data_IF_274107413557
#
_entry.id   IF_274107413557
#
_cell.length_a   1.000
_cell.length_b   1.000
_cell.length_c   1.000
_cell.angle_alpha   90.00
_cell.angle_beta   90.00
_cell.angle_gamma   90.00
#
_symmetry.space_group_name_H-M   'P 1'
#
loop_
_entity.id
_entity.type
_entity.pdbx_description
1 polymer ?
#
# COMPACT_ATOMS: atom_id res chain seq x y z
N UNK A 1 -20.88 9.43 7.23
CA UNK A 1 -20.16 8.39 7.57
C UNK A 1 -19.64 7.03 7.37
N UNK A 2 -18.50 6.97 6.42
CA UNK A 2 -18.95 5.63 5.68
C UNK A 2 -17.01 5.44 6.13
N UNK A 3 -16.89 3.98 6.57
CA UNK A 3 -15.70 3.64 6.92
C UNK A 3 -15.04 2.94 5.84
N UNK A 4 -13.63 2.62 6.36
CA UNK A 4 -13.13 1.55 5.61
C UNK A 4 -13.40 0.05 5.30
N UNK A 5 -13.79 -0.96 4.42
CA UNK A 5 -14.62 -1.89 4.43
C UNK A 5 -13.94 -3.24 4.82
N UNK A 6 -12.91 -3.12 6.02
CA UNK A 6 -12.42 -4.14 6.96
C UNK A 6 -13.03 -4.29 7.54
N UNK A 7 -14.48 -3.36 8.21
CA UNK A 7 -15.89 -3.26 8.61
C UNK A 7 -16.70 -3.37 7.93
N UNK A 8 -17.10 -4.58 6.99
CA UNK A 8 -18.83 -4.95 6.94
C UNK A 8 -19.50 -3.91 6.41
N UNK A 9 -19.83 -4.33 4.21
CA UNK A 9 -21.13 -3.91 4.18
C UNK A 9 -21.49 -4.53 2.88
N UNK A 10 -21.37 -5.92 3.11
CA UNK A 10 -21.74 -6.68 2.01
C UNK A 10 -23.54 -6.65 1.46
N UNK A 11 -24.28 -6.60 2.34
CA UNK A 11 -25.43 -6.25 1.95
C UNK A 11 -26.15 -5.38 0.88
N UNK A 12 -26.04 -4.01 0.84
CA UNK A 12 -26.35 -3.03 -0.30
C UNK A 12 -25.13 -3.55 -1.77
N UNK A 13 -24.18 -4.54 -1.90
CA UNK A 13 -23.84 -5.19 -3.10
C UNK A 13 -24.61 -6.35 -2.99
N UNK A 14 -25.03 -7.41 -2.33
CA UNK A 14 -25.46 -8.08 -2.56
C UNK A 14 -26.84 -8.20 -3.10
N UNK A 15 -27.56 -6.74 -2.44
CA UNK A 15 -28.59 -6.24 -3.37
C UNK A 15 -28.55 -5.69 -4.93
N UNK A 16 -27.66 -5.21 -5.34
CA UNK A 16 -27.14 -5.10 -6.57
C UNK A 16 -27.16 -6.05 -7.77
N UNK A 17 -26.11 -7.34 -7.28
CA UNK A 17 -25.72 -8.56 -7.85
C UNK A 17 -27.14 -9.63 -7.97
N UNK A 18 -27.97 -9.13 -6.76
CA UNK A 18 -29.61 -9.32 -7.15
C UNK A 18 -30.49 -8.48 -8.42
N UNK A 19 -29.93 -7.69 -7.83
CA UNK A 19 -30.68 -6.89 -9.30
C UNK A 19 -29.95 -6.86 -10.80
N UNK A 20 -28.90 -7.41 -10.62
CA UNK A 20 -28.33 -7.85 -12.02
C UNK A 20 -27.95 -8.96 -12.76
N UNK A 21 -28.91 -10.02 -11.38
CA UNK A 21 -28.72 -11.40 -11.68
C UNK A 21 -30.48 -11.80 -12.28
N UNK A 22 -30.79 -10.88 -11.67
CA UNK A 22 -32.63 -10.36 -11.92
C UNK A 22 -32.89 -10.21 -13.99
N UNK A 23 -31.86 -10.20 -14.55
CA UNK A 23 -31.89 -10.16 -16.03
C UNK A 23 -31.12 -11.77 -16.85
N UNK A 24 -30.86 -12.68 -15.76
CA UNK A 24 -29.96 -13.87 -16.56
C UNK A 24 -30.45 -14.76 -14.98
N UNK A 25 -31.77 -15.61 -15.64
CA UNK A 25 -32.23 -17.20 -15.27
C UNK A 25 -32.92 -17.35 -14.26
N UNK A 26 -34.49 -17.29 -14.10
CA UNK A 26 -35.09 -18.18 -13.53
C UNK A 26 -34.66 -19.42 -13.40
N UNK A 27 -34.23 -20.22 -12.70
CA UNK A 27 -34.25 -21.52 -12.14
C UNK A 27 -33.27 -21.88 -11.53
N UNK A 28 -32.70 -21.54 -10.11
CA UNK A 28 -32.66 -22.92 -9.39
C UNK A 28 -32.26 -22.69 -8.32
N UNK A 29 -33.31 -22.59 -7.12
CA UNK A 29 -33.22 -22.49 -6.01
C UNK A 29 -32.41 -23.97 -5.37
N UNK A 30 -31.72 -23.64 -4.65
CA UNK A 30 -31.16 -24.14 -2.55
C UNK A 30 -31.08 -23.55 -1.85
N UNK A 31 -31.73 -23.02 -0.84
CA UNK A 31 -31.22 -22.75 0.49
C UNK A 31 -30.69 -23.46 1.22
N UNK A 32 -29.28 -23.44 1.69
CA UNK A 32 -28.72 -24.14 2.76
C UNK A 32 -28.27 -23.35 3.94
N UNK A 33 -29.57 -23.11 5.12
CA UNK A 33 -29.30 -22.95 6.45
C UNK A 33 -28.11 -23.53 6.99
N UNK A 34 -27.20 -22.36 7.14
CA UNK A 34 -25.62 -22.65 7.97
C UNK A 34 -25.82 -23.09 9.65
N UNK A 35 -26.48 -24.03 9.64
CA UNK A 35 -26.30 -25.04 11.45
C UNK A 35 -25.01 -24.64 11.85
N UNK A 36 -25.10 -23.97 13.47
CA UNK A 36 -24.25 -23.18 13.81
C UNK A 36 -23.75 -24.44 15.31
N UNK A 37 -23.18 -26.03 14.65
CA UNK A 37 -22.42 -26.67 15.37
C UNK A 37 -21.66 -27.36 14.74
N UNK A 38 -20.59 -27.65 14.51
CA UNK A 38 -19.63 -28.53 14.17
C UNK A 38 -18.04 -28.28 14.48
N UNK A 39 -17.75 -28.51 15.32
CA UNK A 39 -16.01 -28.43 16.06
C UNK A 39 -15.62 -30.10 15.06
N UNK A 40 -15.07 -29.21 13.34
CA UNK A 40 -13.90 -29.87 12.79
C UNK A 40 -12.56 -29.59 12.85
N UNK A 41 -11.95 -30.57 14.03
CA UNK A 41 -10.18 -30.42 13.69
C UNK A 41 -10.22 -31.27 12.78
N UNK A 42 -9.96 -30.26 11.61
CA UNK A 42 -9.24 -29.87 10.39
C UNK A 42 -7.73 -30.01 10.35
N UNK A 43 -7.51 -31.43 11.04
CA UNK A 43 -5.75 -31.45 10.68
C UNK A 43 -5.24 -30.63 9.29
N UNK A 44 -5.03 -29.48 9.22
CA UNK A 44 -3.89 -28.58 8.53
C UNK A 44 -2.79 -29.74 8.60
N UNK A 45 -2.77 -30.53 7.05
CA UNK A 45 -1.68 -31.24 7.08
C UNK A 45 -0.77 -30.39 6.52
N UNK A 46 0.58 -30.07 6.89
CA UNK A 46 1.67 -29.48 6.73
C UNK A 46 2.33 -29.65 5.27
N UNK A 47 1.54 -29.10 4.73
CA UNK A 47 1.84 -29.38 3.01
C UNK A 47 3.05 -28.81 2.85
N UNK A 48 3.93 -29.53 2.45
CA UNK A 48 5.28 -29.29 2.16
C UNK A 48 5.49 -27.88 1.64
N UNK A 49 6.80 -27.35 2.48
CA UNK A 49 6.85 -25.59 2.69
C UNK A 49 7.39 -25.05 0.92
N UNK A 50 6.89 -25.73 -0.37
CA UNK A 50 7.15 -25.27 -1.54
C UNK A 50 6.14 -24.03 -1.74
N UNK A 51 7.02 -22.77 -1.64
CA UNK A 51 6.18 -21.44 -2.00
C UNK A 51 5.29 -22.01 -3.27
N UNK A 52 3.88 -22.44 -2.98
CA UNK A 52 3.35 -22.20 -4.45
C UNK A 52 3.82 -21.27 -5.06
N UNK A 53 4.44 -21.42 -6.52
CA UNK A 53 3.89 -20.45 -7.80
C UNK A 53 2.79 -20.01 -8.01
N UNK A 54 2.26 -19.00 -7.13
CA UNK A 54 1.52 -18.60 -7.50
C UNK A 54 1.06 -17.53 -8.68
N UNK A 55 1.10 -17.93 -9.70
CA UNK A 55 1.30 -17.10 -10.88
C UNK A 55 0.03 -16.40 -11.41
N UNK A 56 -0.54 -15.75 -10.82
CA UNK A 56 -1.41 -14.95 -10.74
C UNK A 56 -1.79 -13.75 -11.00
N UNK A 57 -1.95 -12.97 -12.35
CA UNK A 57 -1.34 -11.65 -13.05
C UNK A 57 -2.61 -10.58 -12.29
N UNK A 58 -2.78 -11.06 -11.05
CA UNK A 58 -3.86 -9.88 -10.05
C UNK A 58 -3.42 -8.22 -10.58
N UNK A 59 -4.16 -7.79 -11.42
CA UNK A 59 -4.23 -6.49 -11.79
C UNK A 59 -4.65 -5.73 -10.87
N UNK A 60 -4.17 -4.39 -10.67
CA UNK A 60 -5.44 -3.56 -10.06
C UNK A 60 -6.35 -2.34 -10.98
N UNK A 61 -8.03 -2.41 -10.63
CA UNK A 61 -8.82 -1.80 -11.62
C UNK A 61 -8.16 -0.72 -12.07
N UNK A 62 -8.00 -0.51 -13.12
CA UNK A 62 -7.68 0.46 -14.04
C UNK A 62 -9.02 1.29 -13.94
N UNK A 63 -8.89 2.80 -14.04
CA UNK A 63 -9.79 3.43 -13.89
C UNK A 63 -10.46 3.55 -15.59
N UNK A 64 -11.72 3.62 -16.14
CA UNK A 64 -12.07 4.09 -18.01
C UNK A 64 -11.55 5.57 -18.30
N UNK A 65 -10.66 5.46 -19.40
CA UNK A 65 -10.86 6.64 -19.99
C UNK A 65 -11.69 7.50 -19.92
N UNK A 66 -11.83 9.05 -19.85
CA UNK A 66 -12.17 9.78 -20.45
C UNK A 66 -12.54 10.13 -21.43
N UNK A 67 -13.36 10.12 -21.77
CA UNK A 67 -13.88 10.51 -23.63
C UNK A 67 -14.77 12.13 -23.80
N UNK A 68 -14.27 12.70 -24.11
CA UNK A 68 -14.72 14.23 -25.08
C UNK A 68 -16.33 13.59 -25.29
N UNK A 69 -17.57 14.55 -24.10
CA UNK A 69 -18.55 14.39 -24.58
C UNK A 69 -19.48 13.59 -23.70
N UNK A 70 -18.86 13.04 -22.47
CA UNK A 70 -19.37 11.70 -21.43
C UNK A 70 -19.89 13.00 -20.50
N UNK A 71 -21.28 12.10 -19.77
CA UNK A 71 -21.35 12.90 -18.51
C UNK A 71 -20.81 12.22 -17.67
N UNK A 72 -20.94 13.28 -15.94
CA UNK A 72 -20.19 12.41 -14.74
C UNK A 72 -20.72 11.16 -14.27
N UNK A 73 -22.20 11.48 -14.60
CA UNK A 73 -23.00 9.57 -14.08
C UNK A 73 -22.19 8.96 -15.05
N UNK A 74 -22.57 9.16 -16.72
CA UNK A 74 -22.29 7.84 -16.76
C UNK A 74 -20.96 7.23 -17.09
N UNK A 75 -19.66 8.50 -16.36
CA UNK A 75 -18.68 8.23 -15.88
C UNK A 75 -18.25 7.36 -15.03
N UNK A 76 -19.06 7.58 -13.76
CA UNK A 76 -19.47 7.09 -13.13
C UNK A 76 -19.73 5.51 -12.52
N UNK A 77 -20.98 5.39 -13.48
CA UNK A 77 -21.44 3.81 -14.06
C UNK A 77 -20.07 3.13 -14.54
N UNK A 78 -19.61 3.83 -15.64
CA UNK A 78 -18.64 3.17 -16.09
C UNK A 78 -17.22 2.85 -14.83
N UNK A 79 -16.86 3.63 -14.06
CA UNK A 79 -15.90 2.94 -12.95
C UNK A 79 -16.40 2.11 -12.23
N UNK A 80 -17.94 2.61 -11.90
CA UNK A 80 -18.49 1.00 -10.68
C UNK A 80 -18.53 -0.29 -11.77
N UNK A 81 -18.81 -0.39 -13.34
CA UNK A 81 -19.28 -1.58 -13.91
C UNK A 81 -17.80 -2.27 -13.77
N UNK A 82 -17.13 -1.26 -14.22
CA UNK A 82 -15.31 -1.93 -14.42
C UNK A 82 -15.02 -2.73 -13.51
N UNK A 83 -14.87 -1.92 -12.07
CA UNK A 83 -14.79 -2.51 -10.22
C UNK A 83 -15.41 -3.52 -10.16
N UNK A 84 -16.50 -3.93 -10.68
CA UNK A 84 -17.18 -5.26 -10.20
C UNK A 84 -16.96 -6.36 -10.77
N UNK A 85 -16.38 -6.32 -12.06
CA UNK A 85 -15.98 -6.77 -13.49
C UNK A 85 -14.19 -7.21 -12.68
N UNK A 86 -13.54 -6.30 -12.12
CA UNK A 86 -12.45 -6.83 -11.16
C UNK A 86 -13.08 -7.56 -10.07
N UNK A 87 -13.94 -7.48 -9.31
CA UNK A 87 -14.18 -8.39 -8.35
C UNK A 87 -14.47 -9.53 -8.59
N UNK A 88 -15.02 -9.26 -9.61
CA UNK A 88 -16.07 -10.85 -10.03
C UNK A 88 -14.69 -11.72 -10.71
N UNK A 89 -13.53 -11.35 -10.73
CA UNK A 89 -12.38 -12.14 -11.42
C UNK A 89 -11.45 -12.41 -9.77
N UNK A 90 -11.71 -11.72 -8.87
CA UNK A 90 -10.80 -12.03 -7.68
C UNK A 90 -11.86 -12.56 -7.54
N UNK A 91 -13.22 -12.69 -7.42
CA UNK A 91 -13.56 -14.06 -6.80
C UNK A 91 -13.63 -15.00 -7.33
N UNK A 92 -13.28 -15.31 -8.58
CA UNK A 92 -13.06 -16.63 -9.58
C UNK A 92 -12.03 -17.32 -9.08
N UNK A 93 -10.84 -16.24 -8.41
CA UNK A 93 -9.66 -16.79 -8.06
C UNK A 93 -9.92 -17.42 -7.08
N UNK A 94 -10.68 -16.96 -5.86
CA UNK A 94 -10.77 -17.35 -4.68
C UNK A 94 -11.60 -18.99 -4.88
N UNK A 95 -12.79 -18.82 -5.65
CA UNK A 95 -13.63 -19.72 -5.38
C UNK A 95 -12.92 -21.16 -6.26
N UNK A 96 -12.31 -20.59 -7.47
CA UNK A 96 -12.13 -21.99 -8.60
C UNK A 96 -10.62 -22.56 -7.92
N UNK A 97 -10.30 -21.67 -7.56
CA UNK A 97 -8.76 -21.98 -7.70
C UNK A 97 -8.22 -22.21 -6.30
N UNK A 98 -8.84 -22.26 -5.16
CA UNK A 98 -8.86 -21.65 -3.42
C UNK A 98 -7.95 -20.93 -3.06
N UNK A 99 -7.41 -20.22 -3.52
CA UNK A 99 -6.55 -19.44 -3.22
C UNK A 99 -6.66 -18.32 -2.23
N UNK A 100 -6.29 -18.28 -1.15
CA UNK A 100 -6.33 -17.07 -0.15
C UNK A 100 -6.36 -15.77 -1.03
N UNK A 101 -6.42 -15.06 -1.11
CA UNK A 101 -6.24 -13.91 -1.10
C UNK A 101 -6.45 -12.77 -0.27
N UNK A 102 -4.84 -11.53 -0.44
CA UNK A 102 -4.86 -10.75 0.60
C UNK A 102 -6.19 -9.77 0.52
N UNK A 103 -7.13 -9.15 1.83
CA UNK A 103 -7.99 -8.45 2.17
C UNK A 103 -7.61 -7.17 1.49
N UNK A 104 -8.20 -6.90 0.22
CA UNK A 104 -8.65 -5.96 -0.25
C UNK A 104 -9.51 -4.61 -0.26
N UNK A 105 -9.73 -3.65 -0.60
CA UNK A 105 -10.54 -2.62 -0.26
C UNK A 105 -11.68 -2.81 -1.10
N UNK A 106 -12.71 -3.32 -0.56
CA UNK A 106 -14.36 -3.74 -1.45
C UNK A 106 -15.06 -2.51 -2.14
N UNK A 107 -14.72 -0.96 -0.88
CA UNK A 107 -15.29 0.40 -1.91
C UNK A 107 -14.25 1.20 -3.07
N UNK A 108 -15.40 0.92 -3.71
CA UNK A 108 -14.60 1.95 -4.94
C UNK A 108 -14.13 3.06 -4.64
N UNK A 109 -14.84 3.86 -3.77
CA UNK A 109 -14.00 5.38 -3.65
C UNK A 109 -12.78 5.38 -3.22
N UNK A 110 -11.72 4.27 -2.54
CA UNK A 110 -10.83 4.31 -2.21
C UNK A 110 -10.02 3.68 -3.37
N UNK A 111 -10.41 2.95 -4.64
CA UNK A 111 -9.90 3.01 -5.66
C UNK A 111 -9.85 3.86 -6.44
N UNK A 112 -10.76 4.95 -6.38
CA UNK A 112 -10.95 6.34 -7.06
C UNK A 112 -9.68 7.25 -6.14
N UNK A 113 -9.36 7.08 -4.95
CA UNK A 113 -8.12 8.00 -4.11
C UNK A 113 -6.70 7.57 -5.36
N UNK A 114 -6.63 6.47 -5.21
CA UNK A 114 -5.22 5.91 -5.94
C UNK A 114 -5.22 6.47 -7.53
N UNK A 115 -6.71 6.31 -8.20
CA UNK A 115 -6.58 6.98 -9.75
C UNK A 115 -6.24 8.14 -9.26
N UNK A 116 -6.94 9.16 -8.82
CA UNK A 116 -6.40 10.21 -8.75
C UNK A 116 -5.03 10.51 -8.17
N UNK A 117 -4.40 9.75 -7.35
CA UNK A 117 -3.25 10.12 -6.87
C UNK A 117 -2.39 9.44 -8.14
N UNK A 118 -2.49 8.54 -9.16
CA UNK A 118 -1.42 7.96 -10.56
C UNK A 118 -1.63 9.36 -11.53
N UNK A 119 -3.05 10.09 -11.56
CA UNK A 119 -2.99 10.71 -12.96
C UNK A 119 -2.50 11.99 -12.25
N UNK A 120 -2.80 12.44 -11.05
CA UNK A 120 -2.18 14.03 -10.33
C UNK A 120 -0.44 13.59 -10.33
N UNK A 121 0.15 12.63 -10.04
CA UNK A 121 1.70 12.50 -9.77
C UNK A 121 2.39 12.29 -10.95
N UNK A 122 3.42 12.98 -11.36
CA UNK A 122 4.26 13.28 -12.26
C UNK A 122 5.49 12.04 -11.69
N UNK A 123 5.56 11.75 -10.25
CA UNK A 123 6.55 10.67 -9.70
C UNK A 123 5.76 9.91 -8.64
N UNK A 124 5.43 8.11 -8.98
CA UNK A 124 5.01 7.91 -7.82
C UNK A 124 5.84 7.28 -6.97
N UNK A 125 5.98 7.22 -5.68
CA UNK A 125 6.56 7.02 -4.79
C UNK A 125 5.76 5.65 -4.11
N UNK A 126 6.35 4.50 -4.27
CA UNK A 126 5.38 3.11 -3.94
C UNK A 126 6.48 2.49 -2.47
N UNK A 127 6.04 2.69 -1.53
CA UNK A 127 6.77 2.63 -0.05
C UNK A 127 6.08 1.52 0.16
N UNK A 128 7.20 0.71 0.73
CA UNK A 128 7.19 -0.42 1.08
C UNK A 128 8.07 -0.93 2.41
N UNK A 129 7.43 -2.19 3.13
CA UNK A 129 8.52 -2.66 4.38
C UNK A 129 9.26 -3.29 3.93
N UNK A 130 10.99 -2.87 4.23
CA UNK A 130 12.15 -3.94 3.65
C UNK A 130 12.31 -4.94 4.05
N UNK A 131 11.07 -5.36 5.44
CA UNK A 131 11.87 -6.56 6.14
C UNK A 131 10.96 -7.67 4.50
N UNK A 132 10.09 -7.42 4.56
CA UNK A 132 9.24 -8.44 3.17
C UNK A 132 8.91 -7.48 1.94
N UNK A 133 9.93 -7.11 1.40
CA UNK A 133 9.40 -6.10 0.09
C UNK A 133 8.75 -7.31 -0.77
N UNK A 134 8.26 -8.22 -1.43
CA UNK A 134 8.27 -8.42 -2.29
C UNK A 134 6.41 -8.43 -1.98
N UNK A 135 5.58 -8.87 -0.79
CA UNK A 135 4.70 -8.89 -0.39
C UNK A 135 3.88 -7.64 -0.19
N UNK A 136 4.44 -6.50 -0.23
CA UNK A 136 4.24 -5.32 -0.49
C UNK A 136 4.15 -4.80 -1.84
N UNK A 137 5.25 -5.28 -2.65
CA UNK A 137 5.29 -4.78 -3.79
C UNK A 137 3.79 -5.12 -4.85
N UNK A 138 3.63 -4.03 -5.64
CA UNK A 138 2.88 -3.86 -6.67
C UNK A 138 3.21 -3.81 -7.62
N UNK A 139 3.83 -4.88 -8.62
CA UNK A 139 4.31 -4.64 -10.20
C UNK A 139 3.30 -4.04 -10.88
N UNK A 140 2.38 -4.41 -10.87
CA UNK A 140 0.89 -3.80 -12.16
C UNK A 140 0.63 -2.88 -11.50
N UNK A 141 1.44 -2.14 -10.22
CA UNK A 141 0.86 -0.33 -10.34
C UNK A 141 2.31 0.08 -10.96
N UNK A 142 3.33 -0.44 -11.16
CA UNK A 142 4.20 0.40 -12.55
C UNK A 142 3.74 0.35 -13.53
N UNK A 143 3.11 -0.93 -14.03
CA UNK A 143 2.31 -0.99 -15.40
C UNK A 143 1.46 -0.12 -15.50
N UNK A 144 0.87 0.23 -14.51
CA UNK A 144 -0.18 1.18 -14.51
C UNK A 144 0.09 2.81 -14.81
N UNK A 145 0.94 3.06 -13.67
CA UNK A 145 1.60 4.13 -14.16
C UNK A 145 2.19 4.74 -15.84
N UNK A 146 2.81 3.47 -16.76
CA UNK A 146 3.44 3.51 -18.12
C UNK A 146 1.55 3.82 -18.83
N UNK A 147 0.87 3.25 -18.17
CA UNK A 147 -0.09 3.37 -19.02
C UNK A 147 -0.39 4.77 -19.22
N UNK A 148 -0.77 5.06 -17.90
CA UNK A 148 -1.65 6.67 -17.46
C UNK A 148 -0.37 7.55 -18.11
N UNK A 149 0.91 7.35 -18.00
CA UNK A 149 1.72 8.56 -18.66
C UNK A 149 1.60 8.44 -20.25
N UNK A 150 1.47 7.43 -21.05
CA UNK A 150 1.00 6.98 -22.67
C UNK A 150 -0.25 7.71 -22.75
N UNK A 151 -0.95 7.91 -22.05
CA UNK A 151 -2.39 8.30 -22.02
C UNK A 151 -2.66 9.67 -22.37
N UNK A 152 -1.63 10.37 -21.10
CA UNK A 152 -1.96 11.16 -21.08
C UNK A 152 -0.62 12.49 -21.83
N UNK A 153 0.27 11.46 -22.33
CA UNK A 153 1.50 11.79 -23.18
C UNK A 153 2.41 12.93 -22.50
N UNK A 154 2.66 12.60 -21.27
CA UNK A 154 3.27 12.97 -19.96
C UNK A 154 4.41 12.17 -19.69
N UNK A 155 5.62 12.83 -19.25
CA UNK A 155 6.42 11.50 -18.38
C UNK A 155 6.22 11.69 -17.36
N UNK A 156 6.25 10.06 -17.22
CA UNK A 156 5.92 9.68 -15.29
C UNK A 156 7.25 8.97 -14.58
N UNK A 157 7.10 9.00 -13.74
CA UNK A 157 8.33 7.74 -13.22
C UNK A 157 7.94 7.22 -11.88
N UNK A 158 8.17 5.49 -11.60
CA UNK A 158 8.37 5.10 -10.24
C UNK A 158 9.33 4.78 -9.66
N UNK A 159 9.18 4.87 -8.35
CA UNK A 159 10.37 4.86 -7.42
C UNK A 159 9.56 3.93 -6.19
N UNK A 160 10.97 3.07 -5.98
CA UNK A 160 10.17 2.12 -4.93
C UNK A 160 11.28 2.72 -3.51
N UNK A 161 10.75 2.67 -2.49
CA UNK A 161 11.54 3.28 -1.41
C UNK A 161 11.32 2.57 -0.15
N UNK A 162 11.77 1.72 -0.12
CA UNK A 162 11.88 0.67 0.85
C UNK A 162 12.05 1.33 2.41
N UNK A 163 11.04 1.21 2.98
CA UNK A 163 11.00 2.21 4.47
C UNK A 163 11.40 1.08 5.53
N UNK A 164 11.68 1.78 6.66
CA UNK A 164 11.89 0.83 7.87
C UNK A 164 13.46 -0.52 7.61
N UNK A 165 14.16 0.61 7.13
CA UNK A 165 15.54 -0.22 6.59
C UNK A 165 16.56 -0.60 7.88
N UNK A 166 16.22 0.27 8.68
CA UNK A 166 17.07 -0.05 9.83
C UNK A 166 16.50 -1.45 10.77
N UNK A 167 16.03 -2.33 10.02
CA UNK A 167 15.30 -3.66 10.73
C UNK A 167 16.02 -4.37 9.56
N UNK A 168 17.08 -4.41 8.46
CA UNK A 168 17.57 -4.79 7.49
C UNK A 168 18.70 -5.06 7.33
N UNK A 169 19.65 -5.58 7.84
CA UNK A 169 21.31 -5.68 7.55
C UNK A 169 21.62 -5.53 6.34
N UNK A 170 22.70 -4.37 6.07
CA UNK A 170 23.37 -4.18 4.69
C UNK A 170 23.30 -5.13 3.72
N UNK A 171 23.83 -6.36 4.00
CA UNK A 171 24.28 -7.58 2.87
C UNK A 171 22.70 -8.32 2.31
N UNK A 172 21.66 -8.05 3.24
CA UNK A 172 20.34 -8.42 2.74
C UNK A 172 19.47 -6.99 2.00
N UNK A 173 20.12 -5.96 2.06
CA UNK A 173 19.63 -4.86 1.17
C UNK A 173 20.54 -4.79 0.03
N UNK A 174 21.60 -5.22 0.08
CA UNK A 174 22.56 -5.20 -0.97
C UNK A 174 21.66 -6.66 -1.80
N UNK A 175 21.66 -7.44 -1.66
CA UNK A 175 20.51 -8.92 -2.01
C UNK A 175 19.72 -7.90 -2.58
N UNK A 176 18.55 -7.29 -2.15
CA UNK A 176 17.30 -6.91 -2.55
C UNK A 176 17.45 -5.70 -3.38
N UNK A 177 18.86 -5.00 -3.68
CA UNK A 177 19.19 -4.35 -4.71
C UNK A 177 19.20 -4.84 -5.82
N UNK A 178 19.82 -5.79 -6.02
CA UNK A 178 20.33 -6.47 -7.07
C UNK A 178 19.29 -7.09 -7.67
N UNK A 179 18.67 -7.84 -6.55
CA UNK A 179 17.24 -8.83 -7.00
C UNK A 179 16.23 -7.58 -8.21
N UNK A 180 15.60 -6.32 -7.33
CA UNK A 180 15.13 -5.15 -8.09
C UNK A 180 15.48 -4.46 -9.48
N UNK A 181 17.47 -4.74 -9.54
CA UNK A 181 17.46 -4.45 -11.02
C UNK A 181 17.60 -5.44 -11.75
N UNK A 182 17.69 -6.83 -11.40
CA UNK A 182 17.15 -7.37 -12.21
C UNK A 182 16.14 -8.07 -12.94
N UNK A 183 15.46 -8.27 -11.80
CA UNK A 183 13.91 -8.65 -12.12
C UNK A 183 12.92 -6.86 -12.57
N UNK A 184 13.10 -6.17 -12.33
CA UNK A 184 12.45 -5.47 -12.51
C UNK A 184 13.11 -3.86 -13.04
N UNK A 185 13.76 -4.14 -14.28
CA UNK A 185 14.43 -3.46 -15.04
C UNK A 185 13.67 -1.72 -15.28
N UNK A 186 14.48 -0.59 -15.14
CA UNK A 186 13.70 0.40 -15.35
C UNK A 186 12.80 0.96 -13.95
N UNK A 187 12.96 0.48 -13.05
CA UNK A 187 12.41 0.75 -11.35
C UNK A 187 13.85 1.28 -10.67
N UNK A 188 13.18 2.42 -10.18
CA UNK A 188 14.35 3.15 -8.91
C UNK A 188 14.35 2.48 -7.56
N UNK A 189 15.24 2.06 -6.98
CA UNK A 189 14.97 1.48 -5.68
C UNK A 189 16.27 2.44 -4.50
N UNK A 190 15.32 2.93 -3.58
CA UNK A 190 16.11 3.69 -2.75
C UNK A 190 15.44 3.21 -1.06
N UNK A 191 16.19 3.02 -0.23
CA UNK A 191 16.32 2.89 1.11
C UNK A 191 16.29 3.63 2.06
N UNK A 192 15.35 3.97 3.11
CA UNK A 192 14.61 4.91 3.99
C UNK A 192 14.09 4.45 5.24
N UNK A 193 14.54 4.74 6.72
CA UNK A 193 14.45 4.97 7.91
C UNK A 193 13.58 5.90 9.06
N UNK A 194 12.05 5.81 8.23
CA UNK A 194 11.37 7.48 8.32
C UNK A 194 11.58 7.44 9.94
N UNK A 195 11.13 6.58 10.33
CA UNK A 195 10.93 6.81 12.19
C UNK A 195 12.68 7.16 12.69
N UNK A 196 13.54 6.56 12.40
CA UNK A 196 14.60 6.92 13.01
C UNK A 196 14.87 7.79 12.44
N UNK A 197 14.92 8.58 11.08
CA UNK A 197 14.94 10.02 11.02
C UNK A 197 14.19 11.16 11.42
N UNK A 198 12.73 11.05 12.02
CA UNK A 198 12.18 11.25 12.27
C UNK A 198 12.63 12.04 13.55
N UNK A 199 12.88 10.73 14.49
CA UNK A 199 13.08 10.40 16.14
C UNK A 199 14.87 11.60 15.91
N UNK A 200 15.55 12.03 15.34
CA UNK A 200 16.74 12.61 15.23
C UNK A 200 16.36 13.91 15.22
N UNK A 201 15.88 14.43 14.33
CA UNK A 201 14.57 16.29 14.35
C UNK A 201 14.09 16.04 15.60
N UNK A 202 13.18 15.07 15.93
CA UNK A 202 12.67 15.29 17.39
C UNK A 202 13.88 15.51 18.81
N UNK A 203 14.53 14.50 18.84
CA UNK A 203 15.34 14.90 19.89
C UNK A 203 16.27 16.24 19.86
N UNK A 204 16.45 16.78 18.53
CA UNK A 204 17.32 18.42 18.92
C UNK A 204 16.18 18.95 18.98
N UNK A 205 14.96 18.97 18.98
CA UNK A 205 13.96 20.10 19.46
C UNK A 205 14.10 19.97 20.85
N UNK A 206 13.58 18.18 21.33
CA UNK A 206 13.71 18.20 23.13
C UNK A 206 14.63 18.56 23.51
N UNK A 207 16.09 19.00 23.21
CA UNK A 207 16.81 19.35 23.51
C UNK A 207 16.94 20.96 24.03
N UNK A 208 16.08 21.54 23.04
CA UNK A 208 15.72 23.44 23.05
C UNK A 208 14.45 23.42 23.47
N UNK A 209 14.06 22.47 23.65
CA UNK A 209 12.22 22.68 24.26
C UNK A 209 11.58 21.72 25.29
N UNK A 210 11.38 22.28 26.33
CA UNK A 210 10.42 21.18 27.28
C UNK A 210 8.92 20.16 27.31
N UNK A 211 8.88 20.21 25.75
CA UNK A 211 7.89 19.51 25.36
C UNK A 211 7.54 18.40 24.28
N UNK A 212 7.44 17.35 25.05
CA UNK A 212 7.68 15.47 24.61
C UNK A 212 6.52 15.60 23.49
N UNK A 213 7.33 15.61 21.60
CA UNK A 213 6.85 15.38 20.76
C UNK A 213 6.38 13.85 20.43
N UNK A 214 7.18 13.13 20.75
CA UNK A 214 7.08 11.67 20.68
C UNK A 214 6.34 10.55 21.78
N UNK A 215 4.94 10.05 21.09
CA UNK A 215 4.50 9.05 22.16
C UNK A 215 5.60 7.77 22.97
N UNK A 216 5.52 7.43 23.58
CA UNK A 216 6.00 6.57 24.51
C UNK A 216 6.37 5.00 23.60
N UNK A 217 5.17 4.87 22.72
CA UNK A 217 4.92 3.69 21.92
C UNK A 217 6.42 3.98 20.35
N UNK A 218 6.55 5.00 20.36
CA UNK A 218 7.41 5.13 19.17
C UNK A 218 8.78 4.85 19.95
N UNK A 219 8.87 5.60 21.02
CA UNK A 219 10.10 5.22 21.85
C UNK A 219 10.65 3.58 21.83
N UNK A 220 9.27 3.35 22.02
CA UNK A 220 9.61 1.32 21.83
C UNK A 220 10.03 0.87 20.88
N UNK A 221 9.45 1.30 19.80
CA UNK A 221 10.01 0.95 18.59
C UNK A 221 11.12 1.32 17.53
N UNK A 222 12.02 1.98 18.29
CA UNK A 222 13.75 2.50 18.07
C UNK A 222 14.30 1.41 19.26
N UNK A 223 14.14 0.39 18.51
CA UNK A 223 14.78 -1.14 18.92
C UNK A 223 16.51 -0.95 18.40
N UNK A 224 17.16 -1.14 19.71
CA UNK A 224 18.21 -1.48 19.68
C UNK A 224 19.00 -2.25 18.54
N UNK A 225 19.47 -1.71 17.32
CA UNK A 225 20.12 -2.10 16.53
C UNK A 225 20.98 -0.89 15.55
N UNK A 226 21.98 -0.25 16.17
CA UNK A 226 22.85 0.31 15.37
C UNK A 226 23.74 -0.73 14.53
N UNK A 227 23.48 -0.74 13.54
CA UNK A 227 24.75 -1.36 12.33
C UNK A 227 25.04 -0.33 11.49
N UNK A 228 26.84 -0.20 11.98
CA UNK A 228 27.73 0.56 12.02
C UNK A 228 27.95 0.79 10.09
N UNK A 229 26.76 0.51 9.21
CA UNK A 229 27.08 0.32 8.01
C UNK A 229 25.97 0.81 7.20
N UNK A 230 25.22 1.71 7.52
CA UNK A 230 23.82 2.47 7.20
C UNK A 230 23.92 3.15 6.03
N UNK A 231 25.28 3.13 5.35
CA UNK A 231 25.48 3.96 4.30
C UNK A 231 24.70 4.23 3.39
N UNK A 232 23.96 2.89 2.93
CA UNK A 232 23.18 2.29 1.53
C UNK A 232 21.85 3.34 2.07
N UNK A 233 21.33 3.43 3.41
CA UNK A 233 20.30 3.93 3.90
C UNK A 233 19.93 6.05 3.81
N UNK A 234 19.05 6.07 3.17
CA UNK A 234 19.05 7.57 2.64
C UNK A 234 19.02 8.22 4.13
N UNK A 235 19.39 9.58 4.10
CA UNK A 235 18.75 10.57 5.26
C UNK A 235 17.76 11.49 4.54
N UNK A 236 16.92 12.45 5.57
CA UNK A 236 16.29 13.04 5.31
C UNK A 236 16.84 14.23 3.97
N UNK A 237 18.01 14.28 4.59
CA UNK A 237 18.68 15.60 2.95
C UNK A 237 18.64 14.27 1.75
N UNK A 238 19.47 13.31 1.94
CA UNK A 238 19.64 12.29 0.37
C UNK A 238 18.34 12.20 -0.16
N UNK A 239 17.22 11.82 0.33
CA UNK A 239 15.83 11.98 0.17
C UNK A 239 15.28 13.10 -0.45
N UNK A 240 15.95 14.66 0.48
CA UNK A 240 14.72 15.91 -0.37
C UNK A 240 16.10 16.11 -1.61
N UNK A 241 17.27 15.56 -1.46
CA UNK A 241 18.10 15.67 -2.82
C UNK A 241 17.34 15.04 -3.73
N UNK A 242 16.73 13.48 -3.66
CA UNK A 242 16.35 13.10 -4.64
C UNK A 242 14.86 13.72 -4.79
N UNK A 243 14.04 14.38 -4.11
CA UNK A 243 12.86 14.61 -4.15
C UNK A 243 12.79 16.20 -5.32
N UNK A 244 14.86 16.88 -5.20
CA UNK A 244 15.00 18.21 -5.81
C UNK A 244 15.17 17.55 -7.41
N UNK A 245 15.96 16.54 -7.34
CA UNK A 245 16.63 16.35 -8.73
C UNK A 245 15.30 15.46 -9.55
N UNK A 246 13.81 15.34 -9.32
CA UNK A 246 12.94 15.00 -9.74
C UNK A 246 12.03 16.12 -10.20
N UNK A 247 11.98 17.40 -8.94
CA UNK A 247 11.56 18.73 -8.98
C UNK A 247 12.27 19.37 -10.65
N UNK A 248 13.36 19.41 -10.29
CA UNK A 248 14.51 19.75 -11.82
C UNK A 248 14.17 19.09 -13.54
N UNK A 249 13.27 18.15 -13.22
CA UNK A 249 12.77 17.19 -14.65
C UNK A 249 11.55 18.44 -15.03
N UNK A 250 11.16 19.45 -14.12
CA UNK A 250 9.54 19.75 -14.86
C UNK A 250 9.97 20.56 -14.26
N UNK A 251 8.48 21.67 -15.34
CA UNK A 251 8.93 23.27 -15.49
C UNK A 251 8.20 24.58 -14.13
N UNK A 252 7.71 23.95 -13.44
CA UNK A 252 6.83 24.56 -12.71
C UNK A 252 6.78 23.95 -11.33
N UNK A 253 6.01 22.81 -10.95
CA UNK A 253 5.78 21.76 -10.37
C UNK A 253 6.28 20.52 -10.44
N UNK A 254 6.43 19.74 -9.24
CA UNK A 254 6.63 18.57 -9.35
C UNK A 254 4.97 18.01 -8.51
N UNK A 255 4.79 16.97 -8.62
CA UNK A 255 3.34 15.74 -7.77
C UNK A 255 3.94 14.48 -7.48
N UNK A 256 4.44 14.64 -6.44
CA UNK A 256 5.37 13.37 -6.21
C UNK A 256 3.66 12.29 -5.15
N UNK A 257 3.50 11.05 -5.73
CA UNK A 257 2.36 10.75 -4.80
C UNK A 257 2.86 9.28 -4.22
N UNK A 258 2.51 9.21 -2.75
CA UNK A 258 2.79 8.17 -2.15
C UNK A 258 1.78 7.30 -2.36
N UNK A 259 1.98 6.26 -2.62
CA UNK A 259 1.21 4.74 -2.29
C UNK A 259 2.14 3.37 -2.05
N UNK A 260 1.12 2.68 -1.12
CA UNK A 260 1.65 1.39 -0.37
C UNK A 260 0.78 0.91 0.29
N UNK A 261 1.07 -0.30 1.17
CA UNK A 261 0.02 -1.06 2.05
C UNK A 261 -0.10 0.22 3.19
N UNK A 262 -0.99 -0.56 4.06
CA UNK A 262 -1.54 0.20 5.75
C UNK A 262 -0.29 -0.22 6.44
N UNK A 263 0.08 0.69 7.19
CA UNK A 263 1.79 0.59 8.38
C UNK A 263 2.57 0.26 7.53
N UNK A 264 3.26 0.74 6.23
CA UNK A 264 4.47 0.69 5.34
C UNK A 264 5.07 1.83 5.87
N UNK A 265 4.53 2.65 6.51
CA UNK A 265 4.87 4.16 6.74
C UNK A 265 5.06 5.57 6.28
N UNK A 266 4.05 5.58 5.15
CA UNK A 266 3.93 6.48 3.89
C UNK A 266 3.61 7.90 4.89
N UNK A 267 2.54 7.65 5.97
CA UNK A 267 2.74 9.18 6.51
C UNK A 267 3.88 9.79 7.69
N UNK A 268 4.75 8.08 7.97
CA UNK A 268 6.02 9.07 8.69
C UNK A 268 7.10 8.91 7.83
N UNK A 269 6.99 8.45 6.67
CA UNK A 269 7.88 9.58 5.64
C UNK A 269 7.25 10.86 5.27
N UNK A 270 6.13 11.11 5.12
CA UNK A 270 5.46 12.79 4.69
C UNK A 270 6.30 13.49 6.34
N UNK A 271 5.80 12.90 7.89
CA UNK A 271 6.38 13.91 9.09
C UNK A 271 8.19 13.51 9.13
N UNK A 272 8.66 12.89 8.51
CA UNK A 272 10.41 12.98 8.40
C UNK A 272 10.66 14.09 7.85
N UNK A 273 10.13 14.30 6.33
CA UNK A 273 10.60 15.08 5.30
C UNK A 273 9.71 16.55 5.80
N UNK A 274 8.60 16.18 6.81
CA UNK A 274 8.55 17.91 7.52
C UNK A 274 9.35 17.97 8.51
N UNK A 275 9.98 17.39 8.93
CA UNK A 275 10.76 17.43 10.38
C UNK A 275 9.38 17.56 11.73
N UNK A 276 8.60 17.49 11.39
CA UNK A 276 7.40 17.78 12.58
C UNK A 276 6.56 16.94 11.83
N UNK A 277 5.59 16.73 13.41
CA UNK A 277 4.09 15.50 13.21
C UNK A 277 3.17 16.43 12.74
N UNK A 278 3.19 16.61 11.13
CA UNK A 278 2.04 17.20 10.50
C UNK A 278 0.77 16.21 9.83
N UNK A 279 1.35 14.96 9.76
CA UNK A 279 -0.07 14.27 9.67
C UNK A 279 -0.17 13.04 10.89
N UNK A 280 -1.20 13.01 11.36
CA UNK A 280 -1.40 11.68 12.06
C UNK A 280 -0.82 10.34 11.65
N UNK A 281 -0.48 9.98 12.52
CA UNK A 281 0.15 8.47 12.60
C UNK A 281 -0.62 7.37 13.48
N UNK A 282 -0.67 6.49 12.94
CA UNK A 282 -1.28 5.05 14.01
C UNK A 282 -0.50 4.12 13.13
N UNK A 283 -0.71 3.01 14.02
CA UNK A 283 -0.48 1.42 13.95
C UNK A 283 -1.44 0.87 13.39
N UNK A 284 -2.65 1.16 13.45
CA UNK A 284 -4.01 0.56 12.95
C UNK A 284 -4.29 0.96 11.68
N UNK A 285 -4.62 -0.05 10.66
CA UNK A 285 -4.81 0.22 9.19
C UNK A 285 -6.30 1.33 8.96
N UNK A 286 -6.48 2.26 7.98
CA UNK A 286 -7.35 3.05 7.77
C UNK A 286 -7.77 4.32 8.23
N UNK A 287 -6.71 4.77 8.77
CA UNK A 287 -6.00 6.32 9.14
C UNK A 287 -6.46 7.76 8.32
N UNK A 288 -5.29 7.87 7.37
CA UNK A 288 -5.74 8.22 6.21
C UNK A 288 -7.00 8.18 5.17
N UNK A 289 -7.62 8.84 5.13
CA UNK A 289 -9.20 7.87 4.18
C UNK A 289 -9.56 9.06 3.18
N UNK A 290 -8.64 9.92 2.95
CA UNK A 290 -8.89 10.70 1.93
C UNK A 290 -7.36 11.18 1.36
N UNK A 291 -7.46 11.44 0.00
CA UNK A 291 -6.27 11.79 -1.16
C UNK A 291 -6.08 12.99 -0.14
N UNK A 292 -4.51 13.56 0.06
CA UNK A 292 -4.61 14.79 1.28
C UNK A 292 -3.07 15.10 0.22
N UNK A 293 -2.90 16.85 0.12
CA UNK A 293 -1.77 16.94 -0.72
C UNK A 293 -1.36 18.51 -0.06
N UNK A 294 0.18 18.10 0.04
CA UNK A 294 1.26 18.84 1.19
C UNK A 294 1.92 19.51 0.28
N UNK A 295 2.22 20.98 0.02
CA UNK A 295 3.35 21.76 -0.50
C UNK A 295 4.50 21.51 0.39
N UNK A 296 5.23 21.03 -0.16
CA UNK A 296 6.95 20.76 0.81
C UNK A 296 7.28 21.86 0.51
N UNK A 297 7.98 23.05 1.42
CA UNK A 297 8.33 24.20 1.47
C UNK A 297 9.94 23.88 1.49
N UNK A 298 10.30 24.06 0.37
CA UNK A 298 11.87 23.94 0.38
C UNK A 298 13.15 25.23 0.62
N UNK A 299 13.69 25.51 1.62
CA UNK A 299 14.62 26.53 1.86
C UNK A 299 15.01 27.57 0.97
N UNK A 300 15.63 26.51 -0.35
CA UNK A 300 16.27 26.40 -1.87
C UNK A 300 14.66 26.70 -2.69
N UNK A 301 14.44 27.47 -3.80
CA UNK A 301 13.69 27.26 -4.47
C UNK A 301 14.53 25.72 -5.11
N UNK A 302 14.24 25.03 -5.74
CA UNK A 302 14.88 23.94 -6.64
C UNK A 302 14.79 24.06 -8.50
N UNK A 303 15.51 25.11 -8.40
CA UNK A 303 15.65 25.92 -9.74
C UNK A 303 14.41 26.66 -10.10
N UNK A 304 13.85 27.22 -9.04
CA UNK A 304 12.25 27.69 -8.78
C UNK A 304 11.16 27.21 -8.81
N UNK A 305 10.96 25.30 -8.95
CA UNK A 305 9.94 24.93 -8.98
C UNK A 305 9.30 24.39 -7.60
N UNK A 306 8.34 23.79 -7.17
CA UNK A 306 7.49 23.08 -6.28
C UNK A 306 7.03 22.03 -6.23
N UNK A 307 7.74 21.60 -5.00
CA UNK A 307 7.30 19.99 -4.78
C UNK A 307 6.35 20.42 -3.99
N UNK A 308 5.39 19.10 -4.49
CA UNK A 308 4.12 18.82 -3.69
C UNK A 308 3.84 17.07 -3.50
N UNK A 309 3.46 16.95 -2.44
CA UNK A 309 3.74 15.67 -2.11
C UNK A 309 2.22 15.35 -1.75
N UNK A 310 1.69 14.01 -2.18
CA UNK A 310 0.45 13.42 -2.06
C UNK A 310 0.18 12.51 -1.84
N UNK A 311 -0.83 12.54 -0.57
CA UNK A 311 -0.46 10.62 0.54
C UNK A 311 -1.42 10.19 -0.21
N UNK A 312 -1.70 9.18 -0.42
CA UNK A 312 -2.93 7.66 -0.56
C UNK A 312 -2.64 7.82 0.63
N UNK A 313 -4.51 7.17 0.68
CA UNK A 313 -4.54 6.10 1.41
C UNK A 313 -4.20 5.15 1.55
N UNK A 314 -3.70 4.12 2.46
CA UNK A 314 -3.13 2.78 2.49
C UNK A 314 -4.24 1.77 2.02
N UNK A 315 -3.91 0.98 0.91
CA UNK A 315 -4.47 0.03 0.05
C UNK A 315 -3.52 -1.20 0.11
N UNK A 316 -4.48 -2.19 0.26
CA UNK A 316 -4.05 -3.54 0.33
C UNK A 316 -4.23 -4.14 -1.17
N UNK A 317 -3.00 -4.32 -2.11
CA UNK A 317 -3.03 -4.50 -3.36
C UNK A 317 -3.69 -6.44 -3.11
N UNK A 318 -4.65 -6.83 -3.58
CA UNK A 318 -4.62 -8.29 -3.76
C UNK A 318 -3.67 -8.91 -4.37
N UNK A 319 -2.99 -9.60 -3.72
CA UNK A 319 -2.04 -11.03 -3.76
C UNK A 319 -2.56 -12.04 -3.28
N UNK A 320 -2.26 -13.11 -3.47
CA UNK A 320 -2.33 -14.60 -3.34
C UNK A 320 -1.64 -14.97 -2.23
N UNK A 321 -1.69 -15.09 -1.02
CA UNK A 321 -1.28 -16.17 0.12
C UNK A 321 -1.10 -17.26 0.43
N UNK A 322 -0.49 -17.66 1.81
CA UNK A 322 -0.20 -19.43 1.73
C UNK A 322 -1.21 -19.54 2.75
N UNK A 323 -1.15 -18.43 4.04
CA UNK A 323 -2.10 -19.12 5.00
C UNK A 323 -2.78 -17.54 5.38
N UNK A 324 -3.54 -17.88 6.47
CA UNK A 324 -4.29 -15.83 6.73
C UNK A 324 -3.01 -15.74 8.26
N UNK A 325 -2.40 -16.64 8.41
CA UNK A 325 -0.93 -16.41 9.42
C UNK A 325 -0.57 -15.44 8.94
N UNK A 326 0.42 -15.67 7.69
CA UNK A 326 1.05 -14.54 6.59
C UNK A 326 0.40 -12.88 6.90
N UNK A 327 -0.70 -12.81 7.01
CA UNK A 327 -1.90 -11.63 6.48
C UNK A 327 -1.68 -10.91 7.85
N UNK A 328 -1.63 -11.68 8.74
CA UNK A 328 -1.38 -11.17 10.35
C UNK A 328 -0.09 -10.84 10.98
N UNK A 329 1.10 -11.47 10.34
CA UNK A 329 2.30 -11.13 10.31
C UNK A 329 2.99 -10.09 9.92
N UNK A 330 1.93 -9.90 8.60
CA UNK A 330 2.76 -8.71 7.71
C UNK A 330 1.52 -7.46 8.10
N UNK A 331 1.35 -7.39 9.24
CA UNK A 331 0.31 -6.39 9.83
C UNK A 331 -1.24 -5.87 8.93
N UNK A 332 -1.20 -6.68 8.05
CA UNK A 332 -2.30 -6.24 6.91
C UNK A 332 -3.68 -6.36 8.02
N UNK A 333 -3.60 -7.46 8.45
CA UNK A 333 -4.64 -7.76 9.32
C UNK A 333 -4.95 -7.27 10.86
N UNK A 334 -6.14 -6.55 11.08
CA UNK A 334 -5.75 -6.09 12.45
C UNK A 334 -5.72 -7.34 13.46
N UNK A 335 -4.49 -7.31 14.71
CA UNK A 335 -4.00 -8.32 15.98
C UNK A 335 -5.73 -8.59 16.65
N UNK A 336 -6.25 -7.70 17.11
CA UNK A 336 -7.47 -7.37 18.21
C UNK A 336 -8.98 -8.22 17.17
N UNK A 337 -8.74 -8.28 15.65
CA UNK A 337 -10.00 -9.06 15.32
C UNK A 337 -9.46 -10.80 15.53
N UNK A 338 -8.19 -11.08 15.63
CA UNK A 338 -7.50 -12.59 15.61
C UNK A 338 -8.18 -13.81 16.69
N UNK A 339 -8.85 -14.84 16.28
CA UNK A 339 -9.78 -15.53 16.92
C UNK A 339 -9.09 -16.65 17.06
N UNK A 340 -7.94 -16.99 16.00
CA UNK A 340 -6.89 -18.57 16.36
C UNK A 340 -5.54 -17.75 16.32
N UNK A 341 -4.81 -17.75 17.45
CA UNK A 341 -3.51 -16.71 17.49
C UNK A 341 -2.34 -18.06 16.97
N UNK A 342 -2.46 -19.50 16.82
CA UNK A 342 -1.59 -20.64 16.93
C UNK A 342 -1.04 -20.51 15.31
N UNK A 343 -1.56 -20.43 14.87
CA UNK A 343 -0.77 -20.57 13.13
C UNK A 343 0.15 -19.15 13.08
N UNK A 344 -0.12 -18.16 13.34
CA UNK A 344 0.99 -16.98 13.42
C UNK A 344 2.18 -17.53 14.53
N UNK A 345 1.35 -17.64 15.75
CA UNK A 345 2.73 -18.03 16.75
C UNK A 345 4.16 -18.74 15.82
N UNK A 346 3.03 -20.61 15.29
CA UNK A 346 3.80 -21.52 15.01
C UNK A 346 5.06 -20.89 13.41
N UNK A 347 4.45 -20.30 12.72
CA UNK A 347 5.15 -19.31 11.74
C UNK A 347 6.06 -18.40 12.22
N UNK A 348 5.92 -18.11 13.33
CA UNK A 348 7.33 -17.17 13.68
C UNK A 348 8.28 -17.53 14.41
N UNK A 349 7.91 -18.75 14.57
CA UNK A 349 9.12 -19.75 15.83
C UNK A 349 9.37 -20.44 14.61
N UNK A 350 9.02 -21.03 13.74
CA UNK A 350 9.40 -21.90 12.50
C UNK A 350 11.08 -20.67 11.29
N UNK A 351 10.82 -19.58 11.08
CA UNK A 351 11.98 -19.12 10.98
C UNK A 351 12.84 -18.41 12.06
#
# INVERSE_FOLDING_TARGET
MEGSVLERNDLEEFMKLAEESHREFETQRYAQLVDVDSHVLVREKAAEHEKPQIDIDVRIPRRPFWIPGISAEKLADMEMDNFLSWRKTLADYEEEQGYILTPFEKNLDFWKQLWRTVERSDVIFQILDARDPLFYYCEDLTKYVEEVAKAQGRKKSSVVLMNKSDFVPKEIRDGWKKYFEEEHAGVRLEFFSALQELSKVVKVVEEDSTEELVSADSKAALGKGINDDDSDVLTVEGLMELLKKYAAEYDDKVTIGMVGFPNVGKSTVINALWGAKKVSMSRQPGKTKHLQTLELVTEDKCGGNKIQLCDCPGLVFPTAVRSKADLVISGTVPIDYLRDYRPSIDLIVEK
#
